data_IF_071700914051
#
_entry.id   IF_071700914051
#
_cell.length_a   1.000
_cell.length_b   1.000
_cell.length_c   1.000
_cell.angle_alpha   90.00
_cell.angle_beta   90.00
_cell.angle_gamma   90.00
#
_symmetry.space_group_name_H-M   'P 1'
#
loop_
_entity.id
_entity.type
_entity.pdbx_description
1 polymer ?
#
# COMPACT_ATOMS: atom_id res chain seq x y z
N UNK A 1 -25.69 -3.26 15.35
CA UNK A 1 -24.71 -3.10 14.27
C UNK A 1 -24.87 -3.98 13.14
N UNK A 2 -25.03 -3.11 12.47
CA UNK A 2 -25.85 -3.75 10.50
C UNK A 2 -24.46 -3.82 9.99
N UNK A 3 -24.00 -4.42 10.31
CA UNK A 3 -22.68 -4.82 9.31
C UNK A 3 -23.15 -6.56 8.49
N UNK A 4 -23.91 -6.91 9.23
CA UNK A 4 -23.56 -8.47 8.59
C UNK A 4 -24.04 -9.30 7.18
N UNK A 5 -24.64 -8.05 6.97
CA UNK A 5 -25.52 -9.21 5.66
C UNK A 5 -24.46 -8.48 3.88
N UNK A 6 -24.04 -7.03 4.68
CA UNK A 6 -23.11 -6.63 3.34
C UNK A 6 -21.80 -6.77 3.56
N UNK A 7 -21.00 -7.63 4.15
CA UNK A 7 -19.48 -7.56 4.17
C UNK A 7 -19.18 -8.18 3.10
N UNK A 8 -19.66 -9.32 2.41
CA UNK A 8 -19.10 -10.13 1.24
C UNK A 8 -19.10 -9.23 -0.33
N UNK A 9 -20.15 -8.62 -0.16
CA UNK A 9 -20.44 -7.29 -1.52
C UNK A 9 -19.80 -6.08 -0.88
N UNK A 10 -18.96 -5.42 -0.02
CA UNK A 10 -18.41 -4.76 0.63
C UNK A 10 -16.86 -5.25 0.38
N UNK A 11 -16.05 -6.54 0.61
CA UNK A 11 -15.22 -6.86 0.56
C UNK A 11 -14.52 -7.08 -0.76
N UNK A 12 -15.97 -7.65 -1.48
CA UNK A 12 -15.87 -7.92 -3.25
C UNK A 12 -14.98 -6.76 -3.85
N UNK A 13 -16.30 -5.74 -3.66
CA UNK A 13 -16.24 -4.51 -4.13
C UNK A 13 -14.82 -3.75 -3.78
N UNK A 14 -14.63 -3.70 -2.81
CA UNK A 14 -13.26 -3.21 -2.30
C UNK A 14 -12.07 -3.88 -2.91
N UNK A 15 -11.81 -5.15 -3.35
CA UNK A 15 -11.08 -5.77 -4.01
C UNK A 15 -10.70 -5.55 -5.22
N UNK A 16 -12.07 -5.88 -5.93
CA UNK A 16 -11.87 -5.38 -7.35
C UNK A 16 -11.68 -3.97 -7.44
N UNK A 17 -11.97 -2.86 -6.38
CA UNK A 17 -12.03 -1.22 -6.43
C UNK A 17 -9.72 -1.12 -6.39
N UNK A 18 -9.19 -2.34 -5.86
CA UNK A 18 -7.86 -2.56 -5.49
C UNK A 18 -7.23 -3.23 -6.64
N UNK A 19 -8.05 -3.90 -7.46
CA UNK A 19 -7.80 -4.73 -8.74
C UNK A 19 -7.32 -3.52 -9.60
N UNK A 20 -8.36 -2.94 -9.88
CA UNK A 20 -8.71 -1.73 -11.00
C UNK A 20 -7.91 -0.65 -10.60
N UNK A 21 -7.55 0.11 -9.78
CA UNK A 21 -6.08 0.88 -9.34
C UNK A 21 -4.82 0.27 -9.83
N UNK A 22 -4.57 -0.75 -8.92
CA UNK A 22 -3.42 -1.80 -9.76
C UNK A 22 -3.36 -1.95 -11.48
N UNK A 23 -4.39 -2.08 -11.98
CA UNK A 23 -4.55 -2.18 -13.16
C UNK A 23 -4.14 -1.08 -14.33
N UNK A 24 -4.80 0.11 -13.64
CA UNK A 24 -5.02 1.15 -14.79
C UNK A 24 -4.63 2.63 -14.05
N UNK A 25 -4.22 2.61 -12.68
CA UNK A 25 -4.17 3.97 -12.02
C UNK A 25 -2.19 3.37 -11.55
N UNK A 26 -2.11 2.70 -10.97
CA UNK A 26 -0.82 2.27 -10.11
C UNK A 26 0.53 2.07 -11.18
N UNK A 27 0.26 1.86 -12.74
CA UNK A 27 1.09 1.46 -13.43
C UNK A 27 2.10 3.29 -14.04
N UNK A 28 0.75 3.97 -13.72
CA UNK A 28 0.99 5.33 -14.41
C UNK A 28 1.82 6.46 -13.02
N UNK A 29 1.25 5.63 -12.07
CA UNK A 29 1.55 6.23 -10.70
C UNK A 29 3.01 5.74 -10.22
N UNK A 30 4.37 6.33 -10.87
CA UNK A 30 5.57 6.00 -10.60
C UNK A 30 6.18 5.86 -9.62
N UNK A 31 5.15 5.98 -8.67
CA UNK A 31 5.72 5.62 -6.98
C UNK A 31 5.72 3.92 -6.74
N UNK A 32 6.92 3.90 -5.83
CA UNK A 32 7.08 2.79 -5.04
C UNK A 32 6.74 2.72 -3.59
N UNK A 33 5.85 1.46 -3.19
CA UNK A 33 5.52 1.80 -1.88
C UNK A 33 7.20 1.40 -0.80
N UNK A 34 7.27 2.67 0.20
CA UNK A 34 8.35 2.40 1.34
C UNK A 34 8.17 1.44 2.05
N UNK A 35 7.59 0.64 2.55
CA UNK A 35 7.80 0.02 3.41
C UNK A 35 8.29 -1.46 2.64
N UNK A 36 7.60 -1.72 1.11
CA UNK A 36 7.94 -2.90 0.54
C UNK A 36 9.77 -2.47 -0.49
N UNK A 37 10.62 -1.49 -0.12
CA UNK A 37 11.05 -0.82 -0.86
C UNK A 37 12.47 -1.22 1.09
N UNK A 38 11.69 -0.82 1.56
CA UNK A 38 12.89 -1.34 2.91
C UNK A 38 12.90 -2.56 3.63
N UNK A 39 11.78 -3.16 3.96
CA UNK A 39 11.29 -4.70 4.00
C UNK A 39 11.12 -5.58 3.14
N UNK A 40 10.85 -5.59 2.09
CA UNK A 40 10.92 -6.89 1.13
C UNK A 40 8.79 -6.64 1.15
N UNK A 41 8.97 -7.80 0.52
CA UNK A 41 7.80 -7.95 0.52
C UNK A 41 6.38 -7.46 -0.78
N UNK A 42 5.10 -7.21 -0.11
CA UNK A 42 3.47 -6.83 -0.03
C UNK A 42 4.04 -5.50 -0.42
N UNK A 43 3.44 -4.86 -1.57
CA UNK A 43 3.19 -3.42 -1.18
C UNK A 43 2.07 -2.89 -0.79
N UNK A 44 1.79 -2.14 0.13
CA UNK A 44 0.69 -1.66 1.17
C UNK A 44 -0.36 -1.94 0.18
N UNK A 45 -0.80 -1.44 -1.29
CA UNK A 45 -2.04 -2.08 -2.07
C UNK A 45 -2.57 -3.59 -2.13
N UNK A 46 -0.73 -4.51 -2.52
CA UNK A 46 -1.24 -6.24 -1.78
C UNK A 46 -1.71 -6.52 -1.04
N UNK A 47 -1.07 -5.87 0.19
CA UNK A 47 -0.92 -6.23 1.41
C UNK A 47 -2.30 -6.31 1.82
N UNK A 48 -3.54 -4.87 1.54
CA UNK A 48 -4.24 -4.57 1.86
C UNK A 48 -5.67 -5.39 0.98
N UNK A 49 -5.59 -5.91 0.08
CA UNK A 49 -6.37 -6.86 -0.96
C UNK A 49 -6.17 -8.60 -0.23
N UNK A 50 -4.97 -8.79 0.39
CA UNK A 50 -4.78 -9.70 1.15
C UNK A 50 -5.93 -9.77 2.06
N UNK A 51 -5.56 -8.77 3.31
CA UNK A 51 -6.54 -8.66 4.72
C UNK A 51 -7.97 -8.58 4.04
N UNK A 52 -8.42 -7.59 2.85
CA UNK A 52 -9.96 -7.80 2.53
C UNK A 52 -10.29 -9.56 2.55
N UNK A 53 -9.49 -10.34 1.89
CA UNK A 53 -9.63 -11.64 1.25
C UNK A 53 -9.43 -12.53 2.58
N UNK A 54 -8.53 -12.67 3.51
CA UNK A 54 -8.70 -13.21 4.13
C UNK A 54 -8.97 -13.11 5.68
N UNK A 55 -9.72 -11.93 5.94
CA UNK A 55 -9.95 -11.39 7.68
C UNK A 55 -11.27 -10.45 6.92
N UNK A 56 -11.98 -10.33 8.26
CA UNK A 56 -13.23 -9.59 8.77
C UNK A 56 -12.71 -8.05 7.75
N UNK A 57 -13.77 -7.30 7.86
CA UNK A 57 -13.76 -5.97 6.83
C UNK A 57 -13.02 -5.38 7.88
N UNK A 58 -13.28 -5.42 9.52
CA UNK A 58 -12.81 -4.63 10.43
C UNK A 58 -11.55 -4.38 10.80
N UNK A 59 -11.10 -6.23 10.61
CA UNK A 59 -9.54 -6.53 11.10
C UNK A 59 -8.90 -5.94 9.67
N UNK A 60 -9.56 -6.45 8.37
CA UNK A 60 -8.77 -6.12 7.74
C UNK A 60 -8.61 -3.95 7.24
N UNK A 61 -9.45 -3.34 7.76
CA UNK A 61 -9.13 -2.01 8.05
C UNK A 61 -7.95 -1.92 9.34
N UNK A 62 -8.08 -2.48 10.24
CA UNK A 62 -7.37 -1.89 11.37
C UNK A 62 -5.69 -2.35 10.55
N UNK A 63 -6.07 -3.84 10.36
CA UNK A 63 -4.45 -4.18 9.95
C UNK A 63 -3.89 -3.51 8.48
N UNK A 64 -4.66 -3.00 7.79
CA UNK A 64 -4.18 -1.39 6.79
C UNK A 64 -3.47 -0.43 6.96
N UNK A 65 -4.33 0.03 8.26
CA UNK A 65 -4.05 1.29 8.69
C UNK A 65 -3.04 1.10 9.18
N UNK A 66 -2.83 0.26 10.41
CA UNK A 66 -0.88 0.01 10.95
C UNK A 66 0.10 -0.18 9.38
N UNK A 67 -0.67 -1.11 8.71
CA UNK A 67 0.74 -1.08 7.47
C UNK A 67 0.84 0.27 6.89
N UNK A 68 -0.22 1.44 6.64
CA UNK A 68 0.54 2.18 5.97
C UNK A 68 1.30 3.26 7.21
N UNK A 69 0.66 2.72 8.64
CA UNK A 69 1.97 3.80 9.30
C UNK A 69 3.22 3.24 9.07
N UNK A 70 3.43 1.38 9.05
CA UNK A 70 4.73 1.41 8.91
C UNK A 70 4.89 1.81 7.97
N UNK A 71 4.50 2.06 6.88
CA UNK A 71 5.07 2.46 5.35
C UNK A 71 5.32 3.95 5.51
N UNK A 72 5.28 5.00 6.03
CA UNK A 72 5.18 6.09 6.88
C UNK A 72 6.50 6.02 7.03
N UNK A 73 6.81 5.38 8.34
CA UNK A 73 7.73 5.17 8.91
C UNK A 73 8.83 4.53 8.03
N UNK A 74 8.93 3.76 7.44
CA UNK A 74 10.09 3.31 6.19
C UNK A 74 10.11 4.41 5.48
N UNK A 75 9.23 5.34 4.89
CA UNK A 75 9.46 6.65 4.10
C UNK A 75 10.65 7.69 4.57
N UNK A 76 10.42 7.68 6.02
CA UNK A 76 11.41 8.59 6.58
C UNK A 76 12.96 7.83 7.15
N UNK A 77 12.94 6.68 7.38
CA UNK A 77 14.00 5.56 6.86
C UNK A 77 14.70 5.83 5.91
N UNK A 78 13.75 5.67 4.59
CA UNK A 78 14.44 5.75 3.04
C UNK A 78 14.91 7.24 2.63
N UNK A 79 14.22 8.23 3.34
CA UNK A 79 14.46 9.65 3.52
C UNK A 79 16.01 9.63 3.84
N UNK A 80 15.88 9.32 5.29
CA UNK A 80 17.17 9.77 5.44
C UNK A 80 18.87 8.91 5.31
N UNK A 81 18.41 7.90 4.51
CA UNK A 81 19.46 7.33 3.73
C UNK A 81 19.40 7.57 2.18
N UNK A 82 18.74 8.37 1.82
CA UNK A 82 18.76 8.84 0.20
C UNK A 82 19.77 10.29 0.20
N UNK A 83 19.90 11.31 1.72
CA UNK A 83 20.73 12.56 1.65
C UNK A 83 21.98 11.92 1.62
N UNK A 84 22.52 10.81 1.78
CA UNK A 84 23.93 10.19 1.31
C UNK A 84 24.66 10.18 0.33
N UNK A 85 23.64 9.97 -0.16
CA UNK A 85 24.24 9.79 -2.43
C UNK A 85 23.59 10.79 -3.14
N UNK A 86 23.42 12.00 -2.49
CA UNK A 86 23.31 13.13 -3.36
C UNK A 86 21.74 13.40 -4.38
N UNK A 87 21.27 12.11 -4.35
CA UNK A 87 19.77 11.95 -4.96
C UNK A 87 18.39 12.46 -4.08
N UNK A 88 18.25 13.26 -3.97
CA UNK A 88 16.83 13.93 -2.97
C UNK A 88 15.61 12.95 -3.60
N UNK A 89 15.88 12.25 -3.35
CA UNK A 89 13.57 11.83 -3.49
C UNK A 89 13.19 12.02 -2.08
N UNK A 90 12.49 13.34 -1.92
CA UNK A 90 11.64 13.60 -1.23
C UNK A 90 10.06 12.89 -1.26
N UNK A 91 9.63 12.44 -2.75
CA UNK A 91 9.19 11.45 -2.68
C UNK A 91 9.37 10.42 -3.06
N UNK A 92 9.19 8.52 -3.13
CA UNK A 92 9.78 8.00 -3.69
C UNK A 92 8.51 7.68 -4.88
N UNK A 93 8.57 8.28 -6.17
CA UNK A 93 8.86 7.88 -7.69
C UNK A 93 10.10 7.04 -7.52
N UNK A 94 10.04 5.91 -7.68
CA UNK A 94 11.13 5.31 -8.27
C UNK A 94 11.79 6.58 -9.31
N UNK A 95 13.26 6.42 -9.26
CA UNK A 95 13.90 6.81 -10.48
C UNK A 95 13.90 6.11 -11.55
N UNK A 96 12.91 6.89 -12.73
CA UNK A 96 12.02 5.88 -13.50
C UNK A 96 13.12 6.42 -14.29
N UNK A 97 14.94 6.00 -15.06
CA UNK A 97 15.14 6.93 -16.59
C UNK A 97 14.22 6.08 -17.86
N UNK A 98 13.90 7.08 -18.57
CA UNK A 98 14.20 6.41 -19.79
C UNK A 98 15.22 6.57 -19.80
#
# INVERSE_FOLDING_TARGET
MLINSYQPLAKSMAINSIIAYQKYISPHKRFSCSHRLLHGGDSCSNYVKRMLSEQSLKEAVQSSLQRFKDCAQASKVLETRSSTNGFRCIVIPCCVPF
#
